data_IF_046717173342
#
_entry.id   IF_046717173342
#
_cell.length_a   1.000
_cell.length_b   1.000
_cell.length_c   1.000
_cell.angle_alpha   90.00
_cell.angle_beta   90.00
_cell.angle_gamma   90.00
#
_symmetry.space_group_name_H-M   'P 1'
#
loop_
_entity.id
_entity.type
_entity.pdbx_description
1 polymer ?
#
# COMPACT_ATOMS: atom_id res chain seq x y z
N UNK A 1 18.15 -18.05 -21.00
CA UNK A 1 17.23 -16.72 -21.44
C UNK A 1 17.44 -15.85 -20.12
N UNK A 2 17.59 -14.85 -19.73
CA UNK A 2 17.83 -13.92 -18.41
C UNK A 2 16.45 -13.06 -18.63
N UNK A 3 15.66 -13.44 -18.11
CA UNK A 3 14.29 -12.39 -17.55
C UNK A 3 14.97 -11.29 -17.33
N UNK A 4 14.66 -10.33 -17.35
CA UNK A 4 14.52 -8.77 -16.83
C UNK A 4 13.65 -9.29 -15.19
N UNK A 5 14.36 -8.48 -14.43
CA UNK A 5 13.06 -8.34 -13.02
C UNK A 5 11.35 -7.79 -13.35
N UNK A 6 11.40 -7.28 -14.36
CA UNK A 6 10.09 -6.26 -14.59
C UNK A 6 9.43 -7.70 -15.60
N UNK A 7 10.30 -8.52 -16.49
CA UNK A 7 9.56 -9.22 -17.25
C UNK A 7 8.89 -10.79 -16.69
N UNK A 8 9.65 -11.06 -15.21
CA UNK A 8 9.20 -11.72 -14.24
C UNK A 8 8.02 -11.37 -13.07
N UNK A 9 7.94 -9.74 -12.85
CA UNK A 9 7.37 -9.21 -12.05
C UNK A 9 6.32 -8.81 -13.05
N UNK A 10 4.88 -9.54 -13.63
CA UNK A 10 3.85 -8.87 -14.02
C UNK A 10 2.77 -9.62 -14.42
N UNK A 11 1.94 -8.92 -14.04
CA UNK A 11 0.22 -9.95 -14.14
C UNK A 11 0.21 -10.69 -14.46
N UNK A 12 0.77 -10.69 -16.46
CA UNK A 12 0.12 -11.76 -17.30
C UNK A 12 1.42 -12.66 -16.81
N UNK A 13 2.56 -12.10 -16.61
CA UNK A 13 3.25 -13.76 -16.12
C UNK A 13 3.43 -14.55 -15.17
N UNK A 14 2.90 -13.81 -14.30
CA UNK A 14 2.08 -14.59 -12.90
C UNK A 14 1.18 -15.44 -12.94
N UNK A 15 0.25 -14.86 -13.59
CA UNK A 15 -0.81 -15.52 -13.76
C UNK A 15 -0.40 -16.97 -14.91
N UNK A 16 0.43 -16.70 -15.57
CA UNK A 16 1.02 -17.87 -16.70
C UNK A 16 1.82 -19.08 -15.75
N UNK A 17 2.75 -18.81 -14.66
CA UNK A 17 3.31 -19.39 -14.00
C UNK A 17 3.28 -19.47 -12.55
N UNK A 18 1.90 -19.79 -12.18
CA UNK A 18 1.35 -20.29 -11.16
C UNK A 18 0.05 -19.46 -10.57
N UNK A 19 0.06 -18.18 -10.74
CA UNK A 19 -0.89 -17.68 -9.99
C UNK A 19 -2.69 -18.40 -10.17
N UNK A 20 -4.00 -18.50 -9.34
CA UNK A 20 -4.78 -19.04 -9.74
C UNK A 20 -5.45 -18.27 -10.04
N UNK A 21 -5.83 -16.90 -10.31
CA UNK A 21 -5.92 -16.03 -10.85
C UNK A 21 -5.87 -14.63 -11.25
N UNK A 22 -6.41 -13.86 -12.15
CA UNK A 22 -6.02 -12.75 -12.09
C UNK A 22 -5.69 -11.80 -10.76
N UNK A 23 -6.73 -11.61 -9.97
CA UNK A 23 -6.79 -11.46 -8.59
C UNK A 23 -4.53 -11.72 -7.61
N UNK A 24 -5.01 -13.14 -7.74
CA UNK A 24 -3.88 -14.20 -6.84
C UNK A 24 -2.95 -13.06 -7.51
N UNK A 25 -2.51 -12.85 -9.11
CA UNK A 25 -1.35 -12.47 -9.72
C UNK A 25 -1.17 -10.96 -9.11
N UNK A 26 -2.31 -10.26 -9.27
CA UNK A 26 -2.25 -8.69 -8.90
C UNK A 26 -1.74 -8.75 -6.95
N UNK A 27 -2.26 -9.58 -6.29
CA UNK A 27 -1.82 -9.42 -4.79
C UNK A 27 -0.22 -9.79 -4.27
N UNK A 28 0.14 -11.06 -4.90
CA UNK A 28 1.37 -11.11 -5.47
C UNK A 28 2.51 -10.01 -5.94
N UNK A 29 1.98 -9.19 -6.74
CA UNK A 29 3.12 -8.31 -7.18
C UNK A 29 2.72 -7.16 -6.23
N UNK A 30 1.77 -6.59 -5.77
CA UNK A 30 1.77 -6.12 -4.46
C UNK A 30 2.43 -5.94 -3.09
N UNK A 31 2.41 -6.94 -3.26
CA UNK A 31 3.03 -7.73 -2.17
C UNK A 31 4.87 -7.26 -2.92
N UNK A 32 5.05 -7.84 -3.47
CA UNK A 32 6.71 -7.43 -4.21
C UNK A 32 6.80 -5.65 -4.19
N UNK A 33 5.72 -5.45 -4.84
CA UNK A 33 6.17 -3.59 -4.90
C UNK A 33 6.45 -2.69 -3.63
N UNK A 34 5.33 -3.57 -2.61
CA UNK A 34 5.37 -2.94 -1.19
C UNK A 34 6.86 -3.16 -0.87
N UNK A 35 7.12 -4.52 -0.50
CA UNK A 35 8.48 -5.06 -0.21
C UNK A 35 9.57 -3.73 -0.90
N UNK A 36 9.21 -3.69 -2.31
CA UNK A 36 10.43 -2.93 -3.30
C UNK A 36 10.34 -1.42 -2.72
N UNK A 37 8.72 -0.89 -2.57
CA UNK A 37 9.15 0.44 -1.68
C UNK A 37 9.94 0.47 -0.03
N UNK A 38 9.71 -0.46 0.73
CA UNK A 38 10.62 -0.88 1.92
C UNK A 38 11.65 -0.41 1.86
N UNK A 39 11.97 -1.47 1.20
CA UNK A 39 13.96 -1.46 0.38
C UNK A 39 14.53 -0.47 0.19
N UNK A 40 13.67 0.51 -0.48
CA UNK A 40 14.15 1.64 -1.87
C UNK A 40 13.31 3.02 -1.22
N UNK A 41 12.33 3.81 -1.44
CA UNK A 41 12.03 4.97 -1.16
C UNK A 41 11.73 5.20 0.54
N UNK A 42 11.19 4.28 1.26
CA UNK A 42 10.65 4.01 2.37
C UNK A 42 11.83 3.79 2.90
N UNK A 43 13.15 3.46 2.87
CA UNK A 43 13.75 3.16 3.66
C UNK A 43 14.82 4.06 4.97
N UNK A 44 14.69 5.01 4.41
CA UNK A 44 15.53 5.80 5.31
C UNK A 44 14.39 6.14 5.95
N UNK A 45 13.27 6.51 6.01
CA UNK A 45 12.46 6.72 6.54
C UNK A 45 11.89 5.78 7.81
N UNK A 46 12.64 4.30 7.49
CA UNK A 46 12.27 3.05 8.08
C UNK A 46 13.16 3.27 9.44
N UNK A 47 14.25 3.07 8.62
CA UNK A 47 15.48 3.30 9.14
C UNK A 47 15.21 4.51 10.78
N UNK A 48 14.96 5.62 10.25
CA UNK A 48 14.63 6.97 11.36
C UNK A 48 13.56 6.42 12.56
N UNK A 49 12.63 5.33 11.95
CA UNK A 49 11.24 5.44 13.19
C UNK A 49 11.39 3.91 13.05
N UNK A 50 12.62 3.18 13.21
CA UNK A 50 12.69 1.19 12.91
C UNK A 50 11.96 0.84 15.05
N UNK A 51 12.10 1.46 15.42
CA UNK A 51 11.56 1.25 17.16
C UNK A 51 9.47 1.37 17.00
N UNK A 52 9.42 2.64 16.61
CA UNK A 52 7.84 2.62 15.99
C UNK A 52 7.56 1.74 15.33
N UNK A 53 7.76 2.18 14.27
CA UNK A 53 7.13 0.86 13.21
C UNK A 53 7.01 -0.34 13.14
N UNK A 54 8.00 -1.06 13.98
CA UNK A 54 8.45 -2.15 14.46
C UNK A 54 7.10 -2.47 15.53
N UNK A 55 7.35 -1.65 15.96
CA UNK A 55 6.12 -1.56 17.61
C UNK A 55 4.81 -1.64 16.92
N UNK A 56 4.70 -0.96 15.93
CA UNK A 56 3.21 -0.69 15.21
C UNK A 56 2.48 -2.43 14.36
N UNK A 57 3.78 -2.54 13.89
CA UNK A 57 3.94 -4.06 12.92
C UNK A 57 3.51 -5.49 14.16
N UNK A 58 4.03 -5.37 15.54
CA UNK A 58 4.02 -6.09 16.57
C UNK A 58 2.85 -6.04 17.24
N UNK A 59 2.13 -5.02 17.20
CA UNK A 59 0.93 -4.20 18.24
C UNK A 59 -0.58 -3.94 17.64
N UNK A 60 -0.42 -3.75 16.32
CA UNK A 60 -1.36 -3.55 15.23
C UNK A 60 -1.20 -4.42 14.45
N UNK A 61 -0.84 -5.23 13.72
CA UNK A 61 -0.76 -6.27 12.61
C UNK A 61 -2.55 -6.69 12.31
N UNK A 62 -2.99 -7.07 13.63
CA UNK A 62 -4.20 -7.64 13.28
C UNK A 62 -5.15 -6.25 12.81
N UNK A 63 -5.35 -5.29 12.89
CA UNK A 63 -5.68 -4.37 12.08
C UNK A 63 -5.64 -3.90 11.19
N UNK A 64 -4.30 -3.98 10.67
CA UNK A 64 -3.59 -3.80 9.66
C UNK A 64 -4.17 -4.61 8.20
N UNK A 65 -4.49 -5.64 9.06
CA UNK A 65 -5.06 -6.88 8.25
C UNK A 65 -6.33 -6.81 7.85
N UNK A 66 -7.03 -6.71 8.64
CA UNK A 66 -8.53 -6.77 9.00
C UNK A 66 -8.87 -5.36 8.03
N UNK A 67 -7.88 -3.87 8.19
CA UNK A 67 -8.09 -3.10 6.53
C UNK A 67 -7.86 -4.04 5.26
N UNK A 68 -6.55 -4.15 5.08
CA UNK A 68 -6.44 -4.64 3.86
C UNK A 68 -7.38 -5.93 3.69
N UNK A 69 -7.90 -6.67 4.00
CA UNK A 69 -9.19 -7.58 4.51
C UNK A 69 -10.55 -6.97 3.84
N UNK A 70 -10.60 -5.73 4.39
CA UNK A 70 -11.74 -4.92 4.32
C UNK A 70 -12.08 -4.75 2.86
N UNK A 71 -10.34 -3.99 2.28
CA UNK A 71 -10.29 -3.08 1.35
C UNK A 71 -10.30 -4.36 -0.46
N UNK A 72 -10.08 -5.56 0.17
CA UNK A 72 -9.90 -6.78 -0.72
C UNK A 72 -11.33 -7.21 -0.89
N UNK A 73 -11.79 -7.02 -0.39
CA UNK A 73 -13.64 -7.91 -0.39
C UNK A 73 -14.44 -6.47 -0.71
N UNK A 74 -14.13 -5.60 -0.28
CA UNK A 74 -14.83 -4.33 -1.14
C UNK A 74 -14.48 -3.85 -2.61
N UNK A 75 -13.34 -4.48 -2.77
CA UNK A 75 -12.85 -4.37 -3.86
C UNK A 75 -13.33 -5.63 -5.36
N UNK A 76 -13.35 -6.86 -4.77
CA UNK A 76 -13.24 -8.43 -4.87
C UNK A 76 -15.06 -8.21 -5.48
N UNK A 77 -16.27 -7.57 -4.58
CA UNK A 77 -17.64 -6.96 -4.62
C UNK A 77 -17.82 -6.28 -5.70
N UNK A 78 -17.07 -5.39 -6.44
CA UNK A 78 -17.16 -4.54 -6.95
C UNK A 78 -16.84 -4.72 -8.25
N UNK A 79 -16.08 -6.14 -8.36
CA UNK A 79 -15.46 -6.07 -9.94
C UNK A 79 -16.43 -6.28 -10.62
N UNK A 80 -16.21 -5.59 -12.16
CA UNK A 80 -16.92 -5.37 -12.94
C UNK A 80 -17.92 -4.67 -13.31
N UNK A 81 -18.05 -3.23 -11.94
CA UNK A 81 -19.02 -2.47 -12.49
C UNK A 81 -18.26 -1.42 -13.05
N UNK A 82 -19.04 -0.24 -13.55
CA UNK A 82 -18.32 0.62 -14.85
C UNK A 82 -17.85 1.80 -14.02
N UNK A 83 -17.84 1.81 -12.55
CA UNK A 83 -17.51 3.22 -12.43
C UNK A 83 -16.09 2.76 -11.31
N UNK A 84 -15.11 3.38 -12.30
CA UNK A 84 -13.77 3.43 -11.95
C UNK A 84 -13.23 4.22 -10.81
N UNK A 85 -13.97 5.08 -10.18
CA UNK A 85 -13.68 5.68 -9.63
C UNK A 85 -13.89 5.02 -7.81
N UNK A 86 -14.61 4.06 -7.89
CA UNK A 86 -15.35 3.55 -6.21
C UNK A 86 -13.80 2.75 -5.83
N UNK A 87 -13.26 2.42 -6.79
CA UNK A 87 -11.96 1.39 -6.52
C UNK A 87 -10.69 2.67 -6.08
N UNK A 88 -10.76 3.85 -6.32
CA UNK A 88 -9.91 5.05 -5.45
C UNK A 88 -10.13 5.39 -4.35
N UNK A 89 -11.87 5.49 -4.21
CA UNK A 89 -12.26 6.14 -2.97
C UNK A 89 -12.23 4.55 -1.60
N UNK A 90 -12.36 3.22 -2.47
CA UNK A 90 -11.30 2.21 -1.52
C UNK A 90 -9.85 2.27 -0.98
N UNK A 91 -9.32 2.60 -2.23
CA UNK A 91 -7.93 2.55 -2.20
C UNK A 91 -7.43 4.00 -1.02
N UNK A 92 -8.40 5.36 -1.01
CA UNK A 92 -7.94 6.29 -0.12
C UNK A 92 -8.55 5.56 1.30
N UNK A 93 -9.39 4.99 1.84
CA UNK A 93 -10.17 4.86 2.81
C UNK A 93 -8.88 3.87 3.53
N UNK A 94 -8.12 2.91 2.65
CA UNK A 94 -6.88 2.24 2.80
C UNK A 94 -5.90 2.83 3.31
N UNK A 95 -5.64 3.91 2.54
CA UNK A 95 -4.51 4.85 2.88
C UNK A 95 -4.63 5.70 4.37
N UNK A 96 -5.77 6.35 4.25
CA UNK A 96 -6.31 6.66 5.59
C UNK A 96 -6.23 5.57 6.97
N UNK A 97 -6.89 4.58 6.83
CA UNK A 97 -6.93 3.69 8.11
C UNK A 97 -5.10 3.34 8.41
N UNK A 98 -4.32 3.08 7.27
CA UNK A 98 -3.16 2.58 7.74
C UNK A 98 -2.20 3.99 8.53
N UNK A 99 -2.48 5.26 7.80
CA UNK A 99 -1.97 6.85 8.32
C UNK A 99 -2.30 6.56 9.80
N UNK A 100 -3.44 6.38 10.02
CA UNK A 100 -4.22 6.76 11.45
C UNK A 100 -3.81 5.86 12.43
N UNK A 101 -3.30 4.40 12.20
CA UNK A 101 -2.80 3.36 13.15
C UNK A 101 -1.22 3.67 13.31
N UNK A 102 -0.60 4.63 12.28
CA UNK A 102 0.92 4.64 12.95
C UNK A 102 1.04 5.91 13.69
N UNK A 103 0.05 6.90 12.77
CA UNK A 103 -0.49 8.37 13.80
C UNK A 103 -0.58 8.05 15.55
N UNK A 104 -1.62 7.21 16.00
CA UNK A 104 -2.04 6.89 16.79
C UNK A 104 -0.51 6.51 18.04
N UNK A 105 0.09 6.02 17.45
CA UNK A 105 1.23 5.02 17.83
C UNK A 105 2.71 5.68 17.62
N UNK A 106 3.19 6.44 17.03
CA UNK A 106 4.35 7.46 16.77
C UNK A 106 3.84 8.27 17.46
N UNK A 107 5.07 8.86 18.06
CA UNK A 107 4.64 10.09 18.85
C UNK A 107 5.99 11.31 18.66
N UNK A 108 6.83 10.39 18.20
CA UNK A 108 8.47 11.50 18.10
C UNK A 108 8.28 11.81 16.49
N UNK A 109 8.49 10.86 15.94
CA UNK A 109 8.45 10.95 14.26
C UNK A 109 7.08 10.33 13.34
N UNK A 110 5.56 11.04 13.97
CA UNK A 110 4.53 10.75 13.83
C UNK A 110 4.20 10.82 12.44
N UNK A 111 4.73 12.10 11.81
CA UNK A 111 4.73 12.22 10.54
C UNK A 111 5.09 11.39 9.19
N UNK A 112 6.25 11.13 10.09
CA UNK A 112 7.33 10.24 8.55
C UNK A 112 6.70 9.14 8.82
N UNK A 113 6.71 7.99 10.08
CA UNK A 113 5.79 6.95 10.14
C UNK A 113 4.89 7.27 9.45
N UNK A 114 3.34 8.01 10.05
CA UNK A 114 2.01 7.69 9.11
C UNK A 114 2.25 8.34 7.72
N UNK A 115 3.17 9.06 7.15
CA UNK A 115 3.13 9.04 5.46
C UNK A 115 4.09 7.74 4.94
N UNK A 116 4.83 7.41 5.74
CA UNK A 116 5.55 5.76 5.49
C UNK A 116 4.38 4.88 5.10
N UNK A 117 3.30 4.69 6.04
CA UNK A 117 2.47 3.85 6.10
C UNK A 117 1.38 4.07 4.92
N UNK A 118 0.71 5.61 4.78
CA UNK A 118 0.50 5.42 3.68
C UNK A 118 0.66 5.26 2.53
N UNK A 119 1.81 5.45 2.14
CA UNK A 119 2.35 5.10 0.94
C UNK A 119 2.88 3.16 0.84
N UNK A 120 3.32 3.08 1.90
CA UNK A 120 3.00 1.50 1.84
C UNK A 120 1.85 1.00 1.45
N UNK A 121 0.60 1.46 2.07
CA UNK A 121 -0.77 1.00 1.25
C UNK A 121 -1.18 1.85 -0.16
N UNK A 122 -0.61 2.66 -0.25
CA UNK A 122 -0.86 3.53 -1.97
C UNK A 122 -0.27 2.34 -2.73
N UNK A 123 1.22 1.90 -3.01
CA UNK A 123 1.68 0.81 -3.58
C UNK A 123 0.99 -0.24 -3.44
N UNK A 124 0.10 -0.96 -2.87
CA UNK A 124 -0.50 -2.03 -3.19
C UNK A 124 -1.71 -1.75 -4.06
N UNK A 125 -2.31 -0.02 -3.96
CA UNK A 125 -3.57 0.52 -4.64
C UNK A 125 -3.27 0.32 -6.21
N UNK A 126 -2.44 1.11 -6.20
CA UNK A 126 -2.16 1.91 -7.46
C UNK A 126 -0.96 0.80 -8.39
N UNK A 127 -0.84 -0.42 -7.96
CA UNK A 127 -0.53 -1.96 -8.38
C UNK A 127 -1.41 -2.22 -8.86
N UNK A 128 -2.72 -2.44 -8.28
CA UNK A 128 -4.01 -2.80 -8.67
C UNK A 128 -4.73 -2.15 -10.16
N UNK A 129 -4.66 -0.76 -8.89
CA UNK A 129 -5.35 -0.08 -10.16
C UNK A 129 -4.39 1.64 -10.42
N UNK A 130 -4.22 1.40 -11.22
CA UNK A 130 -3.08 2.46 -11.62
C UNK A 130 -3.35 3.92 -11.85
N UNK A 131 -5.00 3.67 -12.55
CA UNK A 131 -5.80 5.08 -12.68
C UNK A 131 -6.20 5.40 -10.83
N UNK A 132 -5.74 5.34 -10.29
CA UNK A 132 -6.26 6.19 -8.94
C UNK A 132 -4.42 6.57 -8.26
N UNK A 133 -3.22 6.81 -9.22
CA UNK A 133 -2.02 7.42 -9.21
C UNK A 133 -2.39 8.83 -8.83
N UNK A 134 -3.24 9.62 -9.16
CA UNK A 134 -3.66 11.04 -9.08
C UNK A 134 -4.91 11.13 -8.47
N UNK A 135 -5.73 10.07 -7.61
CA UNK A 135 -7.20 10.28 -7.28
C UNK A 135 -6.95 10.70 -5.76
N UNK A 136 -7.74 10.94 -5.36
CA UNK A 136 -7.75 11.25 -4.04
C UNK A 136 -6.82 11.46 -3.05
N UNK A 137 -6.88 11.18 -1.75
CA UNK A 137 -6.25 11.39 -0.51
C UNK A 137 -4.39 11.31 -0.97
N UNK A 138 -3.86 12.14 -0.51
CA UNK A 138 -2.32 12.13 -0.64
C UNK A 138 -1.94 12.36 0.90
N UNK A 139 -0.92 11.09 0.88
CA UNK A 139 0.19 11.23 1.92
C UNK A 139 1.05 12.49 2.14
N UNK A 140 0.78 12.65 2.95
CA UNK A 140 1.85 14.19 3.39
C UNK A 140 2.42 13.67 4.53
N UNK A 141 4.23 14.45 4.33
CA UNK A 141 5.23 13.34 5.07
C UNK A 141 5.23 15.14 5.85
N UNK A 142 6.40 15.67 6.25
CA UNK A 142 7.02 16.53 7.65
C UNK A 142 7.36 17.46 6.35
N UNK A 143 8.03 17.20 5.53
CA UNK A 143 9.04 17.82 4.81
C UNK A 143 8.04 18.51 3.70
N UNK A 144 6.61 18.57 3.90
CA UNK A 144 5.69 19.30 2.66
C UNK A 144 4.30 19.52 3.44
N UNK A 145 3.85 19.97 4.95
CA UNK A 145 3.12 20.71 5.67
C UNK A 145 2.84 21.96 4.93
N UNK A 146 1.95 22.42 3.77
CA UNK A 146 1.32 23.54 3.45
C UNK A 146 1.65 24.47 4.82
N UNK A 147 2.27 25.60 4.50
CA UNK A 147 2.18 26.49 5.27
C UNK A 147 0.94 26.79 5.80
N UNK A 148 0.62 27.16 7.03
CA UNK A 148 -0.65 27.59 8.15
C UNK A 148 -0.91 28.84 7.83
#
# INVERSE_FOLDING_TARGET
MNLYYYECLNVPYLVQNGADSVWDAYQTLSIYLQQHFVCGAGFGVYLANEACLTNVWQSQRRALDDYRGLYDTQVQTQLGSAESQVFCDFGDQLKVNYQSVFEGICTTDRIDASWWACEYARVNVITQFPFCSTAGYRCVSSARAPPS
#
